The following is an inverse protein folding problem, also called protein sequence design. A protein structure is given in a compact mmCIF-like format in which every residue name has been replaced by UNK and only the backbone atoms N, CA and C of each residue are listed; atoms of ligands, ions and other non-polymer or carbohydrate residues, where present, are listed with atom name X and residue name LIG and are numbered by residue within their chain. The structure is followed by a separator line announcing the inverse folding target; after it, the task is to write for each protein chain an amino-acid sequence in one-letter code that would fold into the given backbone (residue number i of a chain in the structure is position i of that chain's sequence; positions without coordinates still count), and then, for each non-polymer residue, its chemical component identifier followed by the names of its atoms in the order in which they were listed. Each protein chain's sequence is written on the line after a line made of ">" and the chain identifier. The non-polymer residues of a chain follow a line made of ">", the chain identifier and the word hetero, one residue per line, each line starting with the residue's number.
data_IF_799760279672
#
_entry.id   IF_799760279672
#
_cell.length_a   1.000
_cell.length_b   1.000
_cell.length_c   1.000
_cell.angle_alpha   90.00
_cell.angle_beta   90.00
_cell.angle_gamma   90.00
#
_symmetry.space_group_name_H-M   'P 1'
#
loop_
_entity.id
_entity.type
_entity.pdbx_description
1 polymer ?
#
# COMPACT_ATOMS: atom_id res chain seq x y z
N UNK A 1 24.74 -28.13 -13.66
CA UNK A 1 23.66 -28.75 -13.41
C UNK A 1 22.81 -28.66 -14.45
N UNK A 2 21.79 -29.87 -14.08
CA UNK A 2 20.95 -30.01 -15.23
C UNK A 2 19.20 -29.94 -14.42
N UNK A 3 18.64 -28.66 -14.90
CA UNK A 3 17.53 -28.41 -14.47
C UNK A 3 16.13 -28.93 -15.09
N UNK A 4 15.16 -29.31 -14.92
CA UNK A 4 13.62 -29.66 -15.71
C UNK A 4 12.78 -28.42 -14.92
N UNK A 5 12.11 -27.59 -16.10
CA UNK A 5 11.60 -26.53 -15.77
C UNK A 5 9.64 -26.99 -16.46
N UNK A 6 8.48 -26.63 -15.45
CA UNK A 6 7.31 -26.96 -15.81
C UNK A 6 7.05 -25.81 -16.38
N UNK A 7 5.69 -25.89 -16.69
CA UNK A 7 4.89 -24.63 -17.68
C UNK A 7 3.94 -24.00 -16.13
N UNK A 8 3.97 -22.87 -16.71
CA UNK A 8 2.71 -22.04 -15.72
C UNK A 8 1.38 -22.45 -15.41
N UNK A 9 0.81 -22.68 -14.59
CA UNK A 9 -0.31 -23.56 -14.07
C UNK A 9 -1.54 -22.06 -13.84
N UNK A 10 -0.94 -21.07 -14.04
CA UNK A 10 -2.33 -19.82 -13.86
C UNK A 10 -2.87 -19.81 -14.93
N UNK A 11 -4.29 -20.05 -14.87
CA UNK A 11 -5.39 -19.47 -15.68
C UNK A 11 -4.62 -17.90 -15.95
N UNK A 12 -5.69 -16.99 -16.89
CA UNK A 12 -5.50 -15.42 -17.27
C UNK A 12 -6.75 -15.23 -17.54
N UNK A 13 -6.53 -14.69 -16.15
CA UNK A 13 -8.01 -13.73 -16.01
C UNK A 13 -8.13 -12.20 -16.97
N UNK A 14 -9.39 -12.08 -17.31
CA UNK A 14 -9.39 -11.33 -18.50
C UNK A 14 -9.51 -9.73 -18.21
N UNK A 15 -9.04 -9.44 -17.11
CA UNK A 15 -8.16 -7.95 -16.66
C UNK A 15 -8.57 -6.72 -17.63
N UNK A 16 -7.80 -7.02 -18.93
CA UNK A 16 -7.70 -6.43 -19.71
C UNK A 16 -8.74 -5.93 -20.59
N UNK A 17 -9.53 -6.33 -20.45
CA UNK A 17 -11.09 -6.19 -20.50
C UNK A 17 -11.81 -5.20 -20.22
N UNK A 18 -11.19 -4.52 -19.08
CA UNK A 18 -12.06 -3.64 -18.11
C UNK A 18 -11.32 -2.38 -18.03
N UNK A 19 -12.18 -1.23 -18.04
CA UNK A 19 -11.69 0.00 -17.57
C UNK A 19 -11.13 0.09 -16.37
N UNK A 20 -11.57 0.09 -15.38
CA UNK A 20 -11.22 0.28 -14.02
C UNK A 20 -10.81 -1.04 -13.55
N UNK A 21 -9.40 -0.94 -12.69
CA UNK A 21 -8.97 -2.71 -12.46
C UNK A 21 -8.38 -1.62 -11.09
N UNK A 22 -9.17 -2.71 -9.78
CA UNK A 22 -8.78 -2.43 -8.51
C UNK A 22 -8.12 -3.73 -8.19
N UNK A 23 -6.51 -3.98 -7.81
CA UNK A 23 -5.38 -4.94 -7.60
C UNK A 23 -5.32 -4.95 -5.68
N UNK A 24 -6.08 -5.77 -5.04
CA UNK A 24 -6.12 -5.85 -3.58
C UNK A 24 -5.32 -6.96 -3.19
N UNK A 25 -3.77 -6.58 -2.40
CA UNK A 25 -3.11 -7.71 -2.08
C UNK A 25 -2.58 -7.93 -0.71
N UNK A 26 -1.94 -8.76 -0.07
CA UNK A 26 -1.54 -8.61 1.06
C UNK A 26 -1.10 -9.87 1.55
N UNK A 27 -0.05 -10.07 2.48
CA UNK A 27 0.71 -10.99 3.19
C UNK A 27 1.46 -11.98 2.52
N UNK A 28 1.00 -13.05 1.66
CA UNK A 28 2.13 -13.89 0.70
C UNK A 28 1.23 -13.80 -1.08
N UNK A 29 0.44 -13.21 -0.56
CA UNK A 29 -0.13 -12.47 -2.16
C UNK A 29 0.36 -11.58 -3.19
N UNK A 30 1.32 -11.09 -2.87
CA UNK A 30 1.70 -10.19 -3.61
C UNK A 30 2.20 -10.29 -4.63
N UNK A 31 2.96 -11.47 -5.38
CA UNK A 31 3.59 -11.79 -6.76
C UNK A 31 1.92 -11.70 -7.69
N UNK A 32 1.16 -12.07 -7.84
CA UNK A 32 0.14 -12.14 -8.68
C UNK A 32 -0.35 -10.67 -9.06
N UNK A 33 -0.95 -9.98 -8.22
CA UNK A 33 -1.48 -8.66 -8.04
C UNK A 33 0.20 -7.88 -8.82
N UNK A 34 0.99 -7.63 -8.32
CA UNK A 34 2.02 -6.92 -8.73
C UNK A 34 2.38 -7.26 -10.29
N UNK A 35 2.49 -8.38 -10.74
CA UNK A 35 2.51 -9.05 -12.02
C UNK A 35 1.45 -8.75 -12.73
N UNK A 36 0.18 -8.80 -12.35
CA UNK A 36 -1.02 -8.15 -13.32
C UNK A 36 -1.09 -6.27 -13.30
N UNK A 37 -0.17 -5.46 -12.29
CA UNK A 37 0.22 -4.29 -11.74
C UNK A 37 0.99 -4.24 -13.34
N UNK A 38 2.12 -4.70 -13.22
CA UNK A 38 3.43 -4.52 -14.42
C UNK A 38 2.64 -4.84 -16.03
N UNK A 39 1.89 -5.76 -15.77
CA UNK A 39 1.73 -6.34 -17.40
C UNK A 39 0.59 -5.28 -17.77
N UNK A 40 -0.45 -4.75 -16.87
CA UNK A 40 -1.34 -3.93 -16.69
C UNK A 40 -0.95 -2.71 -17.73
N UNK A 41 0.21 -1.86 -16.66
CA UNK A 41 0.61 -0.70 -16.61
C UNK A 41 1.60 -0.50 -18.16
N UNK A 42 2.03 -1.41 -18.39
CA UNK A 42 2.88 -1.51 -19.97
C UNK A 42 1.86 -1.70 -20.74
N UNK A 43 1.06 -2.19 -21.12
CA UNK A 43 -0.36 -2.33 -21.74
C UNK A 43 -1.16 -1.28 -21.94
N UNK A 44 -1.55 -0.23 -20.73
CA UNK A 44 -2.14 0.35 -20.59
C UNK A 44 -1.72 1.87 -20.54
N UNK A 45 -0.38 2.03 -20.20
CA UNK A 45 -0.05 3.46 -20.70
C UNK A 45 0.68 3.74 -21.97
N UNK A 46 0.59 2.51 -23.03
CA UNK A 46 0.93 2.79 -24.66
C UNK A 46 -0.71 3.09 -25.13
N UNK A 47 -1.81 3.30 -24.53
CA UNK A 47 -2.94 3.66 -24.91
C UNK A 47 -4.37 4.71 -24.00
N UNK A 48 -3.81 5.00 -22.65
CA UNK A 48 -4.39 5.45 -21.77
C UNK A 48 -5.98 5.40 -21.73
N UNK A 49 -6.23 3.63 -21.93
CA UNK A 49 -7.37 2.92 -21.91
C UNK A 49 -7.99 2.43 -20.76
N UNK A 50 -6.96 2.69 -19.46
CA UNK A 50 -7.68 1.95 -18.79
C UNK A 50 -6.85 3.11 -17.17
N UNK A 51 -7.63 2.58 -16.19
CA UNK A 51 -7.06 2.96 -14.72
C UNK A 51 -6.65 1.93 -13.63
N UNK A 52 -5.51 1.77 -13.14
CA UNK A 52 -5.21 0.74 -12.33
C UNK A 52 -4.65 1.22 -11.16
N UNK A 53 -5.58 1.09 -10.04
CA UNK A 53 -4.88 1.38 -8.85
C UNK A 53 -4.44 -0.38 -7.98
N UNK A 54 -3.20 -0.24 -7.38
CA UNK A 54 -2.79 -1.52 -6.82
C UNK A 54 -2.26 -1.07 -5.45
N UNK A 55 -3.32 -1.53 -4.31
CA UNK A 55 -3.07 -1.67 -3.08
C UNK A 55 -2.75 -3.13 -2.11
N UNK A 56 -1.65 -2.94 -1.29
CA UNK A 56 -0.55 -3.15 -0.90
C UNK A 56 -0.55 -3.30 0.86
N UNK A 57 -1.81 -4.15 1.04
CA UNK A 57 -1.61 -4.92 2.76
C UNK A 57 -0.44 -5.47 3.37
N UNK A 58 0.58 -5.11 3.90
CA UNK A 58 1.67 -5.46 4.66
C UNK A 58 2.03 -5.67 6.07
N UNK A 59 2.82 -6.51 6.73
CA UNK A 59 3.14 -6.26 8.39
C UNK A 59 4.49 -5.61 8.32
N UNK A 60 4.53 -4.55 8.26
CA UNK A 60 6.22 -3.75 8.01
C UNK A 60 6.77 -4.05 6.37
N UNK A 61 7.71 -3.11 6.43
CA UNK A 61 8.55 -3.28 5.08
C UNK A 61 8.80 -4.07 4.57
N UNK A 62 9.85 -5.26 5.26
CA UNK A 62 10.82 -6.20 4.68
C UNK A 62 10.13 -7.00 3.87
N UNK A 63 9.16 -7.57 3.24
CA UNK A 63 8.88 -8.25 2.10
C UNK A 63 8.42 -7.50 1.21
N UNK A 64 8.71 -6.04 1.31
CA UNK A 64 8.52 -5.09 -0.10
C UNK A 64 10.01 -5.76 -1.15
N UNK A 65 10.94 -5.07 0.02
CA UNK A 65 12.58 -5.38 0.03
C UNK A 65 12.39 -6.32 -1.32
N UNK A 66 11.53 -7.40 -1.04
CA UNK A 66 12.32 -8.60 -1.78
C UNK A 66 11.59 -8.39 -3.31
N UNK A 67 10.55 -7.26 -3.38
CA UNK A 67 9.68 -7.10 -4.18
C UNK A 67 10.16 -5.81 -5.33
N UNK A 68 11.29 -5.14 -4.54
CA UNK A 68 11.39 -3.80 -4.99
C UNK A 68 11.85 -3.39 -6.45
N UNK A 69 12.37 -4.63 -7.15
CA UNK A 69 12.72 -4.67 -8.54
C UNK A 69 12.01 -4.63 -9.24
N UNK A 70 10.45 -5.38 -8.49
CA UNK A 70 9.26 -5.19 -9.55
C UNK A 70 8.45 -3.76 -9.18
N UNK A 71 8.12 -3.28 -7.74
CA UNK A 71 7.55 -2.26 -7.31
C UNK A 71 7.83 -0.99 -8.36
N UNK A 72 9.39 -0.46 -8.27
CA UNK A 72 10.30 0.58 -9.15
C UNK A 72 9.95 0.20 -10.50
N UNK A 73 9.80 -1.12 -11.04
CA UNK A 73 8.90 -1.08 -12.59
C UNK A 73 7.89 -0.02 -12.71
N UNK A 74 6.93 -0.12 -11.31
CA UNK A 74 5.52 0.71 -11.69
C UNK A 74 5.84 2.22 -11.67
N UNK A 75 7.04 2.87 -11.04
CA UNK A 75 7.22 4.34 -11.13
C UNK A 75 7.01 4.78 -12.23
N UNK A 76 7.27 4.16 -13.19
CA UNK A 76 7.46 4.76 -14.71
C UNK A 76 6.46 4.03 -15.54
N UNK A 77 4.77 3.44 -15.13
CA UNK A 77 3.82 3.30 -15.52
C UNK A 77 2.43 4.16 -14.82
N UNK A 78 1.63 3.59 -15.69
CA UNK A 78 -0.28 4.30 -15.17
C UNK A 78 -0.73 3.88 -14.33
N UNK A 79 -0.26 3.43 -12.85
CA UNK A 79 -0.47 2.61 -12.04
C UNK A 79 -0.33 3.43 -10.85
N UNK A 80 -1.28 3.29 -9.87
CA UNK A 80 -1.88 4.35 -8.38
C UNK A 80 -1.62 3.13 -7.73
N UNK A 81 -0.28 2.93 -6.78
CA UNK A 81 0.45 2.45 -5.66
C UNK A 81 0.02 2.44 -4.25
N UNK A 82 -0.54 2.28 -3.77
CA UNK A 82 -1.17 2.75 -2.14
C UNK A 82 -0.69 1.77 -1.22
N UNK A 83 0.01 1.62 -0.56
CA UNK A 83 0.92 1.17 0.68
C UNK A 83 0.34 0.78 1.75
N UNK A 84 -0.02 -0.07 2.62
CA UNK A 84 -1.17 0.13 3.84
C UNK A 84 0.25 -0.83 4.85
N UNK A 85 0.66 -0.49 5.84
CA UNK A 85 1.55 -1.13 6.97
C UNK A 85 0.30 -0.93 8.10
N UNK A 86 0.31 -2.28 7.83
CA UNK A 86 -1.44 -3.31 9.21
C UNK A 86 -0.29 -3.44 10.31
N UNK A 87 0.74 -2.77 10.83
CA UNK A 87 1.26 -3.15 12.05
C UNK A 87 0.64 -1.38 12.82
N UNK A 88 0.20 -2.45 14.03
CA UNK A 88 0.40 -1.14 15.05
C UNK A 88 1.49 -0.64 15.20
N UNK A 89 0.95 1.11 15.31
CA UNK A 89 2.09 1.65 15.67
C UNK A 89 1.85 1.95 17.14
N UNK A 90 2.70 1.65 18.03
CA UNK A 90 2.01 1.85 19.53
C UNK A 90 1.96 3.10 19.88
N UNK A 91 0.43 3.55 20.69
CA UNK A 91 0.10 4.71 20.30
C UNK A 91 0.96 5.11 22.01
N UNK A 92 1.68 6.17 22.03
CA UNK A 92 2.24 6.60 23.31
C UNK A 92 0.65 7.83 23.62
N UNK A 93 0.07 6.87 24.43
CA UNK A 93 -0.72 7.88 25.22
C UNK A 93 -0.69 8.21 26.21
N UNK A 94 -0.40 9.83 26.76
CA UNK A 94 0.23 10.66 27.54
C UNK A 94 -0.77 10.54 28.57
N UNK A 95 -1.22 8.87 29.08
CA UNK A 95 -1.82 9.27 30.41
C UNK A 95 -1.25 7.61 31.29
N UNK A 96 -0.11 7.91 31.30
CA UNK A 96 0.33 7.18 32.13
C UNK A 96 0.99 8.12 33.63
N UNK A 97 0.36 8.38 34.34
CA UNK A 97 0.73 9.23 35.81
C UNK A 97 1.32 8.08 36.87
N UNK A 98 2.14 8.48 36.52
CA UNK A 98 3.11 7.63 38.12
C UNK A 98 3.97 9.30 38.66
N UNK A 99 3.06 9.30 39.81
CA UNK A 99 3.06 10.25 40.89
C UNK A 99 4.53 9.98 41.97
N UNK A 100 5.98 10.39 41.50
CA UNK A 100 7.04 10.51 42.52
C UNK A 100 7.28 12.31 42.43
N UNK A 101 7.06 13.05 43.20
CA UNK A 101 7.82 13.94 44.36
C UNK A 101 8.76 15.14 43.44
N UNK A 102 7.92 16.40 43.75
CA UNK A 102 8.91 17.65 43.78
C UNK A 102 10.46 17.61 44.06
N UNK A 103 11.31 18.12 43.62
CA UNK A 103 11.91 19.36 44.62
C UNK A 103 12.50 20.82 43.51
N UNK A 104 12.31 21.93 43.09
CA UNK A 104 13.08 22.98 43.19
C UNK A 104 13.63 23.72 41.64
N UNK A 105 14.36 24.41 41.24
CA UNK A 105 13.33 25.54 41.50
C UNK A 105 14.11 26.85 40.06
N UNK A 106 14.32 27.80 39.43
CA UNK A 106 12.91 28.83 38.95
C UNK A 106 13.07 29.20 37.42
N UNK A 107 11.55 29.41 37.54
CA UNK A 107 11.75 30.36 36.19
C UNK A 107 12.03 30.90 34.42
N UNK A 108 11.97 31.56 33.86
CA UNK A 108 10.94 32.67 33.56
C UNK A 108 9.95 32.37 32.16
N UNK A 109 8.57 33.21 32.03
CA UNK A 109 7.38 32.68 30.80
C UNK A 109 8.06 33.52 29.52
N UNK A 110 7.83 32.92 27.99
CA UNK A 110 7.50 33.20 27.37
C UNK A 110 7.04 32.03 26.09
N UNK A 111 5.52 31.97 25.90
CA UNK A 111 5.24 31.38 25.26
C UNK A 111 4.81 31.35 23.48
N UNK A 112 4.78 30.24 23.16
CA UNK A 112 4.58 30.04 21.69
C UNK A 112 4.12 28.87 21.36
N UNK A 113 2.82 28.59 21.01
CA UNK A 113 2.10 27.32 20.69
C UNK A 113 2.99 27.02 19.18
N UNK A 114 3.83 26.11 19.37
CA UNK A 114 4.32 25.22 18.58
C UNK A 114 4.33 23.46 18.06
N UNK A 115 3.33 23.13 17.13
CA UNK A 115 2.71 22.23 16.81
C UNK A 115 3.76 21.86 15.29
N UNK A 116 5.05 21.32 15.79
CA UNK A 116 6.54 20.97 14.76
C UNK A 116 6.15 19.51 14.45
N UNK A 117 5.69 19.48 13.59
CA UNK A 117 6.63 18.64 12.36
C UNK A 117 6.74 17.00 13.04
N UNK A 118 5.69 16.20 12.69
CA UNK A 118 5.49 15.15 12.22
C UNK A 118 5.61 15.55 10.77
N UNK A 119 6.82 15.62 10.20
CA UNK A 119 6.79 15.20 8.23
C UNK A 119 8.79 14.83 8.47
N UNK A 120 8.88 13.85 8.23
CA UNK A 120 9.99 13.65 7.50
C UNK A 120 9.69 12.00 6.58
N UNK A 121 8.49 11.69 6.03
CA UNK A 121 8.50 10.58 5.38
C UNK A 121 9.55 9.94 4.71
N UNK A 122 10.66 9.18 5.18
CA UNK A 122 12.04 8.64 4.62
C UNK A 122 11.43 7.09 3.83
N UNK A 123 10.62 7.46 1.92
CA UNK A 123 10.25 6.13 1.86
C UNK A 123 11.03 5.48 2.09
N UNK A 124 10.33 4.47 2.20
CA UNK A 124 11.16 2.91 2.81
C UNK A 124 11.79 1.91 1.30
N UNK A 125 11.24 2.43 0.14
CA UNK A 125 11.19 2.08 -1.21
C UNK A 125 12.04 2.63 -2.05
N UNK A 126 11.89 4.16 -1.35
CA UNK A 126 13.34 4.79 -2.46
C UNK A 126 12.67 5.04 -3.72
N UNK A 127 11.73 5.24 -4.49
CA UNK A 127 11.21 5.20 -5.62
C UNK A 127 9.68 6.24 -5.17
N UNK A 128 9.95 7.01 -6.44
CA UNK A 128 8.43 8.18 -6.23
C UNK A 128 6.98 7.53 -6.84
N UNK A 129 5.83 8.12 -6.30
CA UNK A 129 4.44 7.90 -7.04
C UNK A 129 3.95 6.73 -6.18
N UNK A 130 4.59 6.47 -4.88
CA UNK A 130 3.82 5.55 -3.68
C UNK A 130 3.12 6.34 -2.74
N UNK A 131 1.68 6.32 -2.69
CA UNK A 131 1.42 6.16 -1.48
C UNK A 131 1.08 5.45 -0.33
N UNK A 132 1.76 6.11 0.95
CA UNK A 132 1.80 5.09 2.14
C UNK A 132 0.77 5.39 3.04
N UNK A 133 -0.16 4.31 3.63
CA UNK A 133 -1.02 4.76 4.75
C UNK A 133 -0.79 3.77 5.63
N UNK A 134 -1.00 4.25 7.07
CA UNK A 134 -1.17 3.54 8.44
C UNK A 134 -2.12 2.82 8.68
N UNK A 135 -2.11 1.61 9.55
CA UNK A 135 -3.25 0.88 9.77
C UNK A 135 -3.79 -0.22 8.55
N UNK A 136 -5.27 -0.72 8.19
CA UNK A 136 -5.72 -1.40 7.10
C UNK A 136 -6.17 -0.26 6.54
N UNK A 137 -6.74 -1.02 4.96
CA UNK A 137 -7.30 -0.88 4.21
C UNK A 137 -8.53 -0.81 4.26
N UNK A 138 -9.43 0.38 4.27
CA UNK A 138 -11.07 -0.04 4.53
C UNK A 138 -11.47 -0.54 3.06
N UNK A 139 -11.64 -1.48 2.43
CA UNK A 139 -11.70 -2.26 1.81
C UNK A 139 -13.12 -1.70 0.80
N UNK A 140 -14.38 -1.33 1.96
CA UNK A 140 -15.38 -0.37 1.02
C UNK A 140 -15.68 0.81 0.75
N UNK A 141 -14.55 1.44 1.32
CA UNK A 141 -14.40 2.71 1.08
C UNK A 141 -13.39 2.86 -0.99
N UNK A 142 -12.35 1.55 -0.56
CA UNK A 142 -11.73 1.28 -2.15
C UNK A 142 -12.73 0.92 -2.91
N UNK A 143 -13.44 -0.19 -2.51
CA UNK A 143 -15.07 -0.52 -3.39
C UNK A 143 -15.43 0.15 -4.15
N UNK A 144 -16.26 1.67 -3.25
CA UNK A 144 -16.62 2.47 -3.46
C UNK A 144 -16.15 3.62 -4.62
N UNK A 145 -15.15 4.20 -4.12
CA UNK A 145 -14.54 4.87 -5.15
C UNK A 145 -14.12 4.25 -6.85
N UNK A 146 -13.83 2.79 -6.44
CA UNK A 146 -13.47 2.44 -7.67
C UNK A 146 -14.55 1.98 -8.73
N UNK A 147 -15.72 1.89 -7.94
CA UNK A 147 -17.42 2.13 -8.85
C UNK A 147 -18.33 3.23 -8.98
N UNK A 148 -17.71 4.25 -8.44
CA UNK A 148 -17.57 5.57 -8.56
C UNK A 148 -17.04 6.02 -10.41
N UNK A 149 -15.74 5.12 -10.56
CA UNK A 149 -15.05 5.57 -11.83
C UNK A 149 -16.17 4.61 -12.75
N UNK A 150 -16.20 5.59 -14.01
CA UNK A 150 -17.35 5.35 -15.33
C UNK A 150 -17.07 3.97 -16.07
N UNK A 151 -17.36 3.56 -16.58
CA UNK A 151 -16.85 2.50 -17.36
C UNK A 151 -17.30 0.86 -16.68
N UNK A 152 -16.58 -0.20 -16.83
CA UNK A 152 -16.43 -1.71 -16.07
C UNK A 152 -15.62 -1.25 -15.29
N UNK A 153 -15.36 -1.72 -14.37
CA UNK A 153 -15.02 -2.32 -13.11
C UNK A 153 -14.35 -3.86 -12.89
N UNK A 154 -12.74 -4.18 -12.77
CA UNK A 154 -12.67 -5.30 -12.66
C UNK A 154 -12.04 -5.32 -10.92
N UNK A 155 -12.28 -5.96 -9.93
CA UNK A 155 -11.32 -6.66 -8.76
C UNK A 155 -10.78 -7.34 -8.40
N UNK A 156 -9.82 -7.64 -8.40
CA UNK A 156 -8.85 -8.76 -8.07
C UNK A 156 -8.11 -8.84 -6.70
N UNK A 157 -8.27 -10.07 -5.90
CA UNK A 157 -7.36 -10.04 -4.65
C UNK A 157 -7.00 -11.21 -4.63
N UNK A 158 -5.86 -11.05 -4.04
CA UNK A 158 -5.22 -12.17 -3.75
C UNK A 158 -3.96 -11.78 -2.00
N UNK A 159 -4.82 -12.35 -1.24
CA UNK A 159 -4.40 -12.18 -0.16
C UNK A 159 -4.72 -13.03 1.33
N UNK A 160 -4.28 -12.82 2.14
CA UNK A 160 -5.28 -13.63 3.55
C UNK A 160 -6.69 -13.28 3.59
N UNK A 161 -8.16 -14.51 3.93
CA UNK A 161 -9.31 -14.16 3.81
C UNK A 161 -9.72 -12.48 4.45
N UNK A 162 -9.41 -12.56 5.54
CA UNK A 162 -9.33 -11.11 6.28
C UNK A 162 -8.72 -9.95 5.81
N UNK A 163 -8.49 -9.91 4.64
CA UNK A 163 -8.46 -8.69 3.84
C UNK A 163 -9.56 -8.55 3.05
N UNK A 164 -10.92 -9.37 3.19
CA UNK A 164 -11.94 -9.14 2.37
C UNK A 164 -13.30 -9.34 3.19
N UNK A 165 -12.79 -9.98 5.01
CA UNK A 165 -14.11 -10.45 5.96
C UNK A 165 -14.34 -9.64 7.29
N UNK A 166 -13.77 -8.12 7.03
CA UNK A 166 -14.39 -6.97 8.31
C UNK A 166 -14.36 -5.61 7.36
#
# INVERSE_FOLDING_TARGET
>A
MRLAIEGPYGSSSPVNNYNNVLLLTGGTGLPGPIAHAIKLGKTSAAAGKQSVKLVIAVRGFDVLEAYKPELMCLENLNVQLHIYNTMEVPSLTPSDSLDISQQDEKADEKGTVVATTLEKSANPLGFDGVVFHCGRPNVKELLHEAAELSGSLSVVCCGPPILLTK
#
